data_IF_242640567427
#
_entry.id   IF_242640567427
#
_cell.length_a   1.000
_cell.length_b   1.000
_cell.length_c   1.000
_cell.angle_alpha   90.00
_cell.angle_beta   90.00
_cell.angle_gamma   90.00
#
_symmetry.space_group_name_H-M   'P 1'
#
loop_
_entity.id
_entity.type
_entity.pdbx_description
1 polymer ?
#
# COMPACT_ATOMS: atom_id res chain seq x y z
N UNK A 1 -46.18 -105.27 -29.47
CA UNK A 1 -45.49 -103.94 -30.14
C UNK A 1 -45.74 -102.30 -29.82
N UNK A 2 -46.93 -102.80 -31.04
CA UNK A 2 -47.58 -101.53 -31.46
C UNK A 2 -48.23 -100.71 -30.12
N UNK A 3 -48.72 -101.57 -29.22
CA UNK A 3 -49.55 -101.10 -28.09
C UNK A 3 -48.59 -100.02 -26.98
N UNK A 4 -47.49 -100.60 -26.76
CA UNK A 4 -46.34 -99.96 -25.47
C UNK A 4 -45.83 -98.41 -26.43
N UNK A 5 -45.62 -99.19 -27.82
CA UNK A 5 -45.18 -97.45 -28.78
C UNK A 5 -46.26 -96.29 -28.73
N UNK A 6 -47.48 -96.51 -28.33
CA UNK A 6 -48.68 -95.98 -28.64
C UNK A 6 -48.83 -95.10 -27.11
N UNK A 7 -48.71 -95.63 -25.97
CA UNK A 7 -48.58 -95.54 -24.41
C UNK A 7 -47.65 -94.34 -24.26
N UNK A 8 -46.27 -95.23 -24.60
CA UNK A 8 -44.53 -94.08 -24.54
C UNK A 8 -44.93 -92.74 -25.56
N UNK A 9 -45.82 -92.84 -26.13
CA UNK A 9 -46.08 -91.52 -27.40
C UNK A 9 -46.98 -90.37 -26.60
N UNK A 10 -48.08 -91.27 -26.10
CA UNK A 10 -49.07 -90.39 -24.93
C UNK A 10 -48.33 -89.89 -24.18
N UNK A 11 -47.70 -90.51 -23.29
CA UNK A 11 -46.51 -90.21 -22.18
C UNK A 11 -45.88 -89.11 -22.54
N UNK A 12 -45.07 -88.93 -23.47
CA UNK A 12 -44.31 -88.01 -24.32
C UNK A 12 -45.41 -86.75 -24.79
N UNK A 13 -46.36 -86.87 -25.20
CA UNK A 13 -47.55 -86.02 -25.09
C UNK A 13 -48.15 -85.15 -24.46
N UNK A 14 -48.47 -86.18 -22.92
CA UNK A 14 -48.32 -85.57 -21.46
C UNK A 14 -47.54 -84.33 -21.07
N UNK A 15 -46.60 -85.38 -20.98
CA UNK A 15 -45.39 -83.94 -20.43
C UNK A 15 -44.76 -83.22 -21.37
N UNK A 16 -44.83 -83.26 -22.33
CA UNK A 16 -44.46 -81.94 -23.47
C UNK A 16 -45.95 -80.40 -23.13
N UNK A 17 -47.09 -81.15 -23.08
CA UNK A 17 -48.38 -80.22 -21.83
C UNK A 17 -48.04 -79.85 -21.10
N UNK A 18 -47.57 -80.87 -20.29
CA UNK A 18 -47.52 -80.41 -18.73
C UNK A 18 -46.08 -79.08 -18.33
N UNK A 19 -45.33 -79.75 -19.81
CA UNK A 19 -43.93 -78.42 -19.63
C UNK A 19 -44.08 -77.01 -20.59
N UNK A 20 -45.02 -77.02 -21.50
CA UNK A 20 -45.50 -75.82 -21.84
C UNK A 20 -46.60 -75.33 -20.84
N UNK A 21 -47.49 -76.03 -20.35
CA UNK A 21 -48.35 -75.05 -19.26
C UNK A 21 -47.68 -74.41 -17.81
N UNK A 22 -45.89 -75.13 -17.78
CA UNK A 22 -45.40 -74.85 -16.69
C UNK A 22 -44.17 -73.14 -17.38
N UNK A 23 -44.26 -73.51 -18.49
CA UNK A 23 -43.73 -72.21 -19.53
C UNK A 23 -44.71 -70.75 -19.17
N UNK A 24 -45.78 -71.51 -19.73
CA UNK A 24 -46.86 -70.16 -19.68
C UNK A 24 -47.50 -69.84 -18.56
N UNK A 25 -47.44 -70.80 -17.38
CA UNK A 25 -47.39 -70.01 -16.23
C UNK A 25 -46.43 -68.89 -15.76
N UNK A 26 -45.01 -69.32 -16.36
CA UNK A 26 -43.64 -68.79 -15.67
C UNK A 26 -44.08 -67.84 -16.27
N UNK A 27 -43.70 -67.67 -17.28
CA UNK A 27 -44.11 -66.53 -18.00
C UNK A 27 -45.38 -65.26 -18.07
N UNK A 28 -46.77 -65.77 -17.96
CA UNK A 28 -47.40 -65.15 -16.42
C UNK A 28 -47.28 -63.93 -15.53
N UNK A 29 -46.76 -65.03 -14.63
CA UNK A 29 -46.37 -64.64 -13.79
C UNK A 29 -44.99 -63.84 -13.17
N UNK A 30 -44.12 -63.98 -14.51
CA UNK A 30 -42.89 -62.77 -14.83
C UNK A 30 -43.56 -61.54 -15.35
N UNK A 31 -44.81 -61.53 -16.11
CA UNK A 31 -45.39 -60.74 -16.48
C UNK A 31 -46.09 -59.68 -15.80
N UNK A 32 -46.55 -60.79 -14.44
CA UNK A 32 -47.22 -59.80 -13.61
C UNK A 32 -46.46 -59.43 -12.40
N UNK A 33 -45.33 -59.86 -12.19
CA UNK A 33 -44.09 -59.19 -11.60
C UNK A 33 -43.75 -57.78 -12.07
N UNK A 34 -43.43 -58.03 -13.37
CA UNK A 34 -42.88 -56.88 -14.17
C UNK A 34 -43.83 -55.70 -14.18
N UNK A 35 -45.25 -55.53 -14.03
CA UNK A 35 -46.27 -54.64 -14.30
C UNK A 35 -46.36 -54.24 -12.85
N UNK A 36 -46.41 -54.90 -11.95
CA UNK A 36 -46.13 -54.64 -10.53
C UNK A 36 -44.90 -53.65 -9.88
N UNK A 37 -43.94 -54.03 -11.21
CA UNK A 37 -42.63 -53.20 -10.43
C UNK A 37 -43.06 -52.31 -11.50
N UNK A 38 -43.64 -51.81 -12.49
CA UNK A 38 -43.66 -50.58 -13.33
C UNK A 38 -44.54 -49.44 -12.69
N UNK A 39 -45.84 -50.41 -12.02
CA UNK A 39 -46.36 -49.65 -11.10
C UNK A 39 -46.41 -49.01 -10.14
N UNK A 40 -45.39 -49.64 -9.50
CA UNK A 40 -44.08 -49.22 -8.22
C UNK A 40 -43.02 -48.25 -8.92
N UNK A 41 -42.71 -48.41 -9.98
CA UNK A 41 -41.69 -47.05 -10.74
C UNK A 41 -42.66 -45.55 -10.60
N UNK A 42 -43.90 -45.82 -11.63
CA UNK A 42 -44.74 -44.54 -11.47
C UNK A 42 -45.36 -43.98 -10.56
N UNK A 43 -45.87 -44.73 -9.68
CA UNK A 43 -46.22 -44.63 -8.10
C UNK A 43 -44.87 -43.19 -7.51
N UNK A 44 -43.32 -44.06 -7.38
CA UNK A 44 -42.37 -43.34 -7.19
C UNK A 44 -41.86 -42.09 -7.96
N UNK A 45 -42.19 -41.72 -9.01
CA UNK A 45 -41.94 -40.71 -9.72
C UNK A 45 -43.00 -40.40 -9.94
N UNK A 46 -44.06 -40.36 -9.45
CA UNK A 46 -45.28 -39.34 -9.03
C UNK A 46 -45.08 -38.79 -7.30
N UNK A 47 -44.49 -39.11 -6.17
CA UNK A 47 -44.01 -38.89 -4.55
C UNK A 47 -42.68 -37.87 -5.25
N UNK A 48 -42.40 -38.50 -5.73
CA UNK A 48 -40.93 -37.43 -6.34
C UNK A 48 -41.77 -36.42 -6.77
N UNK A 49 -42.43 -36.02 -7.95
CA UNK A 49 -42.95 -34.70 -8.67
C UNK A 49 -43.30 -33.75 -7.69
N UNK A 50 -44.39 -34.47 -6.90
CA UNK A 50 -45.35 -34.43 -5.62
C UNK A 50 -44.14 -33.37 -4.81
N UNK A 51 -43.06 -34.01 -4.29
CA UNK A 51 -42.18 -33.57 -3.61
C UNK A 51 -41.32 -32.68 -3.98
N UNK A 52 -40.61 -32.51 -5.17
CA UNK A 52 -40.20 -31.64 -6.05
C UNK A 52 -41.10 -29.69 -5.65
N UNK A 53 -42.36 -30.37 -6.30
CA UNK A 53 -43.76 -29.24 -6.48
C UNK A 53 -43.54 -28.55 -5.16
N UNK A 54 -43.55 -29.38 -3.79
CA UNK A 54 -43.85 -28.57 -2.56
C UNK A 54 -42.53 -27.92 -2.21
N UNK A 55 -41.27 -28.73 -2.40
CA UNK A 55 -40.40 -28.05 -1.55
C UNK A 55 -40.01 -26.53 -2.79
N UNK A 56 -39.99 -26.65 -4.04
CA UNK A 56 -40.47 -25.49 -4.77
C UNK A 56 -40.80 -23.96 -4.32
N UNK A 57 -42.23 -24.86 -3.73
CA UNK A 57 -43.33 -23.98 -3.29
C UNK A 57 -42.50 -23.38 -2.04
N UNK A 58 -42.00 -24.30 -1.14
CA UNK A 58 -41.19 -23.24 0.12
C UNK A 58 -40.21 -22.81 -0.14
N UNK A 59 -39.20 -23.05 -1.01
CA UNK A 59 -38.23 -22.16 -1.54
C UNK A 59 -38.65 -20.91 -1.94
N UNK A 60 -39.48 -20.54 -2.37
CA UNK A 60 -40.40 -19.89 -3.08
C UNK A 60 -40.57 -18.75 -1.80
N UNK A 61 -41.65 -19.54 -1.13
CA UNK A 61 -42.56 -19.07 0.62
C UNK A 61 -41.33 -18.68 0.83
N UNK A 62 -40.34 -19.03 1.15
CA UNK A 62 -38.73 -18.92 2.22
C UNK A 62 -38.29 -17.51 1.21
N UNK A 63 -37.63 -17.21 0.21
CA UNK A 63 -37.01 -15.95 -0.72
C UNK A 63 -38.21 -14.95 -0.40
N UNK A 64 -39.53 -14.98 -0.68
CA UNK A 64 -40.29 -14.11 -0.32
C UNK A 64 -40.52 -13.23 0.72
N UNK A 65 -40.65 -14.13 1.94
CA UNK A 65 -40.19 -13.69 3.50
C UNK A 65 -38.98 -12.79 3.51
N UNK A 66 -38.16 -13.70 3.27
CA UNK A 66 -36.01 -12.76 3.39
C UNK A 66 -36.33 -11.66 2.58
N UNK A 67 -36.48 -11.28 1.49
CA UNK A 67 -37.05 -10.15 0.83
C UNK A 67 -37.56 -9.32 1.04
N UNK A 68 -38.97 -9.35 1.83
CA UNK A 68 -39.50 -8.84 2.69
C UNK A 68 -39.11 -7.99 3.91
N UNK A 69 -38.60 -8.99 4.69
CA UNK A 69 -37.71 -8.16 5.64
C UNK A 69 -36.00 -7.97 5.26
N UNK A 70 -35.93 -8.03 4.70
CA UNK A 70 -34.24 -7.11 4.18
C UNK A 70 -34.76 -5.65 3.53
N UNK A 71 -36.20 -5.82 3.23
CA UNK A 71 -36.45 -4.34 2.59
C UNK A 71 -36.98 -3.98 3.35
N UNK A 72 -37.88 -3.83 4.49
CA UNK A 72 -38.24 -3.53 5.55
C UNK A 72 -36.75 -2.93 6.61
N UNK A 73 -36.35 -3.58 6.51
CA UNK A 73 -35.27 -3.12 7.25
C UNK A 73 -34.48 -2.01 6.85
N UNK A 74 -34.08 -2.16 5.75
CA UNK A 74 -33.45 -1.20 4.65
C UNK A 74 -34.10 -0.36 4.82
N UNK A 75 -35.21 -0.26 5.03
CA UNK A 75 -36.45 1.10 4.93
C UNK A 75 -36.12 1.57 5.73
N UNK A 76 -35.82 0.96 7.36
CA UNK A 76 -35.72 1.34 8.98
C UNK A 76 -34.19 2.11 8.49
N UNK A 77 -33.51 1.33 8.20
CA UNK A 77 -31.95 2.21 8.19
C UNK A 77 -32.01 3.04 7.06
N UNK A 78 -32.10 3.46 6.43
CA UNK A 78 -32.56 5.04 5.43
C UNK A 78 -33.25 5.86 6.26
N UNK A 79 -34.43 5.33 6.62
CA UNK A 79 -35.30 6.37 7.67
C UNK A 79 -34.23 7.23 8.58
N UNK A 80 -33.78 6.26 9.68
CA UNK A 80 -32.68 6.21 10.73
C UNK A 80 -31.40 7.27 10.31
N UNK A 81 -30.83 7.12 9.26
CA UNK A 81 -30.07 7.82 8.59
C UNK A 81 -30.29 9.30 8.05
N UNK A 82 -31.19 9.15 7.24
CA UNK A 82 -31.95 10.79 6.81
C UNK A 82 -32.48 11.65 7.87
N UNK A 83 -32.46 10.93 9.21
CA UNK A 83 -33.03 12.25 10.21
C UNK A 83 -31.73 12.41 11.10
N UNK A 84 -30.80 12.09 10.78
CA UNK A 84 -29.32 11.87 11.99
C UNK A 84 -28.58 12.80 10.60
N UNK A 85 -28.75 12.59 9.40
CA UNK A 85 -28.01 13.92 7.99
C UNK A 85 -29.49 15.17 8.07
N UNK A 86 -30.30 15.00 8.81
CA UNK A 86 -31.24 16.47 8.79
C UNK A 86 -30.20 17.20 10.15
N UNK A 87 -30.62 16.48 10.63
CA UNK A 87 -30.20 16.94 12.46
C UNK A 87 -28.33 17.62 12.44
N UNK A 88 -27.98 16.95 11.87
CA UNK A 88 -26.35 17.32 11.56
C UNK A 88 -26.20 18.95 10.71
N UNK A 89 -26.92 18.52 9.53
CA UNK A 89 -27.30 19.73 8.34
C UNK A 89 -27.47 20.90 9.23
N UNK A 90 -28.93 20.42 10.02
CA UNK A 90 -29.65 21.93 10.80
C UNK A 90 -28.42 22.85 12.23
N UNK A 91 -27.36 21.33 13.02
CA UNK A 91 -26.32 21.94 13.55
C UNK A 91 -25.55 22.92 13.08
N UNK A 92 -25.37 22.39 11.49
CA UNK A 92 -24.17 23.16 10.64
C UNK A 92 -24.65 24.40 10.23
N UNK A 93 -25.65 24.51 10.01
CA UNK A 93 -26.47 25.60 9.42
C UNK A 93 -26.19 26.79 10.43
N UNK A 94 -26.56 26.37 11.61
CA UNK A 94 -26.73 26.98 13.00
C UNK A 94 -24.96 27.54 13.62
N UNK A 95 -24.13 26.44 13.80
CA UNK A 95 -22.89 27.01 13.57
C UNK A 95 -22.33 28.22 12.78
N UNK A 96 -22.39 27.94 11.26
CA UNK A 96 -22.18 28.47 10.45
C UNK A 96 -22.82 30.24 10.62
N UNK A 97 -24.29 30.63 11.26
CA UNK A 97 -24.76 31.90 11.51
C UNK A 97 -24.19 32.37 12.75
N UNK A 98 -23.87 31.42 13.81
CA UNK A 98 -22.71 32.03 14.96
C UNK A 98 -21.88 32.58 14.49
N UNK A 99 -20.88 31.84 13.08
CA UNK A 99 -19.61 32.52 12.75
C UNK A 99 -19.30 33.52 12.38
N UNK A 100 -20.80 33.55 10.99
CA UNK A 100 -21.03 35.02 10.63
C UNK A 100 -21.35 36.11 11.71
N UNK A 101 -22.32 35.84 12.53
CA UNK A 101 -22.36 37.10 13.62
C UNK A 101 -20.89 37.70 13.63
N UNK A 102 -20.81 36.60 14.29
CA UNK A 102 -19.22 36.96 15.13
C UNK A 102 -18.05 37.37 13.97
N UNK A 103 -18.25 37.28 13.18
CA UNK A 103 -17.16 37.65 11.69
C UNK A 103 -18.00 39.61 11.64
N UNK A 104 -19.11 39.79 11.84
CA UNK A 104 -19.82 40.98 11.59
C UNK A 104 -19.24 41.78 12.79
N UNK A 105 -19.27 41.34 13.97
CA UNK A 105 -18.76 41.95 15.39
C UNK A 105 -17.17 42.57 15.38
N UNK A 106 -16.48 41.45 14.85
CA UNK A 106 -14.68 41.57 14.44
C UNK A 106 -14.76 43.14 13.65
N UNK A 107 -15.52 42.56 12.34
CA UNK A 107 -15.02 43.51 11.51
C UNK A 107 -16.10 44.82 11.70
N UNK A 108 -16.79 45.20 12.81
CA UNK A 108 -16.87 46.18 12.64
C UNK A 108 -15.90 47.14 13.98
N UNK A 109 -15.66 46.05 15.30
CA UNK A 109 -14.46 46.79 15.64
C UNK A 109 -13.16 47.00 15.40
N UNK A 110 -13.08 46.12 13.67
CA UNK A 110 -12.01 46.14 13.43
C UNK A 110 -11.72 47.76 12.30
N UNK A 111 -12.95 48.27 11.84
CA UNK A 111 -13.66 49.74 11.36
C UNK A 111 -13.18 50.70 12.07
N UNK A 112 -13.86 50.82 13.52
CA UNK A 112 -13.70 51.31 14.60
C UNK A 112 -12.32 52.03 15.13
N UNK A 113 -11.29 50.56 15.32
CA UNK A 113 -10.11 50.85 15.16
C UNK A 113 -9.02 51.18 14.51
N UNK A 114 -9.44 50.90 13.05
CA UNK A 114 -8.88 51.85 11.81
C UNK A 114 -9.64 53.61 12.32
N UNK A 115 -10.41 54.02 12.42
CA UNK A 115 -10.99 55.61 12.63
C UNK A 115 -10.32 55.59 14.05
N UNK A 116 -10.02 54.95 15.22
CA UNK A 116 -9.68 55.48 15.96
C UNK A 116 -7.91 55.69 15.85
N UNK A 117 -7.00 54.81 14.65
CA UNK A 117 -5.76 55.15 14.50
C UNK A 117 -5.75 56.59 13.38
N UNK A 118 -6.43 56.51 12.75
CA UNK A 118 -6.52 57.77 11.83
C UNK A 118 -6.84 59.03 12.58
N UNK A 119 -7.70 59.29 13.40
CA UNK A 119 -7.42 59.98 14.46
C UNK A 119 -6.56 61.03 15.91
N UNK A 120 -5.99 59.90 15.94
CA UNK A 120 -4.90 59.88 16.35
C UNK A 120 -3.60 59.95 15.53
N UNK A 121 -3.03 61.11 15.62
CA UNK A 121 -1.89 61.62 15.26
C UNK A 121 -0.43 60.91 15.46
N UNK A 122 0.35 60.88 15.06
CA UNK A 122 1.58 60.54 14.78
C UNK A 122 2.78 59.65 15.42
N UNK A 123 2.93 58.30 14.78
CA UNK A 123 4.32 57.84 14.72
C UNK A 123 4.93 57.15 13.44
N UNK A 124 5.54 58.25 13.03
CA UNK A 124 6.51 57.51 11.69
C UNK A 124 7.10 56.43 12.41
N UNK A 125 7.13 55.05 11.74
CA UNK A 125 8.06 54.13 11.92
C UNK A 125 7.66 53.64 10.75
N UNK A 126 9.31 53.94 10.09
CA UNK A 126 9.29 53.09 8.51
C UNK A 126 9.36 51.89 9.01
N UNK A 127 8.72 51.16 8.45
CA UNK A 127 8.64 49.70 8.68
C UNK A 127 9.52 49.11 7.70
N UNK A 128 10.99 48.84 8.29
CA UNK A 128 12.11 48.32 8.11
C UNK A 128 11.69 47.06 6.66
N UNK A 129 11.28 46.61 5.85
CA UNK A 129 10.69 45.72 5.41
C UNK A 129 11.82 44.68 5.38
N UNK A 130 11.30 43.41 6.09
CA UNK A 130 12.10 42.11 6.06
C UNK A 130 12.31 41.61 5.00
N UNK A 131 13.43 41.36 4.66
CA UNK A 131 14.06 40.73 3.06
C UNK A 131 13.72 39.52 3.30
N UNK A 132 13.48 38.85 2.37
CA UNK A 132 12.94 37.35 2.18
C UNK A 132 14.34 36.88 1.75
N UNK A 133 14.55 35.46 2.62
CA UNK A 133 15.76 34.69 1.63
C UNK A 133 15.51 33.82 0.34
N UNK A 134 16.39 32.83 -0.29
CA UNK A 134 15.37 32.70 -1.32
C UNK A 134 15.88 30.91 -1.00
N UNK A 135 14.74 30.21 -1.40
CA UNK A 135 14.72 28.88 -1.58
C UNK A 135 14.94 28.34 -2.64
N UNK A 136 15.76 27.53 -2.53
CA UNK A 136 16.50 26.50 -3.73
C UNK A 136 16.02 25.01 -3.49
N UNK A 137 15.35 24.70 -2.52
CA UNK A 137 14.85 22.91 -2.55
C UNK A 137 15.61 22.14 -1.75
N UNK A 138 16.67 22.88 -1.28
CA UNK A 138 17.91 21.81 -0.81
C UNK A 138 17.68 21.73 1.16
N UNK A 139 17.01 22.89 1.44
CA UNK A 139 17.05 23.24 2.73
C UNK A 139 15.27 22.31 3.52
N UNK A 140 15.13 22.23 4.85
CA UNK A 140 13.84 21.78 5.12
C UNK A 140 12.94 22.96 4.60
N UNK A 141 11.61 22.32 3.77
CA UNK A 141 10.85 22.93 3.23
C UNK A 141 9.35 23.49 4.23
N UNK A 142 9.46 22.58 5.22
CA UNK A 142 8.52 23.26 6.69
C UNK A 142 9.01 24.34 7.16
N UNK A 143 10.89 24.41 7.60
CA UNK A 143 11.08 25.47 8.36
C UNK A 143 11.18 26.62 7.35
N UNK A 144 11.47 26.55 5.45
CA UNK A 144 11.27 27.81 4.73
C UNK A 144 10.07 28.37 5.03
N UNK A 145 8.96 27.62 4.77
CA UNK A 145 7.26 27.84 5.31
C UNK A 145 7.01 28.63 6.36
N UNK A 146 7.27 28.27 7.18
CA UNK A 146 7.20 29.06 8.96
C UNK A 146 8.25 30.31 8.89
N UNK A 147 9.28 30.20 7.65
CA UNK A 147 9.89 31.86 8.02
C UNK A 147 9.04 32.42 7.13
N UNK A 148 8.61 32.24 5.89
CA UNK A 148 7.74 33.02 4.96
C UNK A 148 6.51 33.23 5.90
N UNK A 149 5.85 32.72 6.43
CA UNK A 149 4.82 32.86 7.40
C UNK A 149 4.99 33.76 8.35
N UNK A 150 6.05 34.29 8.91
CA UNK A 150 6.77 35.01 9.93
C UNK A 150 6.72 36.61 8.95
N UNK A 151 7.43 36.30 7.97
CA UNK A 151 8.14 37.32 7.10
C UNK A 151 6.38 37.93 6.44
N UNK A 152 5.75 37.59 5.89
CA UNK A 152 4.43 37.71 5.35
C UNK A 152 3.48 38.32 6.20
N UNK A 153 3.46 38.04 8.02
CA UNK A 153 2.56 38.49 8.40
C UNK A 153 3.57 39.86 8.90
N UNK A 154 5.15 39.68 9.35
CA UNK A 154 5.51 40.82 9.81
C UNK A 154 5.55 42.43 8.80
N UNK A 155 5.34 41.68 7.60
CA UNK A 155 5.21 42.87 6.42
C UNK A 155 4.02 42.99 6.08
N UNK A 156 3.03 42.26 6.52
CA UNK A 156 1.12 42.22 6.30
C UNK A 156 1.00 42.20 4.96
N UNK A 157 1.68 41.27 4.22
CA UNK A 157 1.37 40.47 2.76
C UNK A 157 -0.23 40.39 2.77
N UNK A 158 -0.92 40.72 1.88
CA UNK A 158 -1.92 40.15 1.21
C UNK A 158 -1.51 38.70 0.70
N UNK A 159 -2.65 37.96 0.45
CA UNK A 159 -2.81 36.81 -0.30
C UNK A 159 -2.49 36.99 -1.37
N UNK A 160 -2.28 37.84 -2.33
CA UNK A 160 -2.07 37.95 -3.56
C UNK A 160 -0.67 38.19 -3.32
N UNK A 161 -0.39 39.06 -2.70
CA UNK A 161 1.35 39.93 -2.22
C UNK A 161 1.89 38.24 -2.02
N UNK A 162 1.22 37.79 -0.86
CA UNK A 162 2.08 36.36 -0.56
C UNK A 162 2.10 35.23 -2.15
N UNK A 163 1.56 34.94 -2.88
CA UNK A 163 1.55 33.94 -3.46
C UNK A 163 2.87 34.55 -4.57
N UNK A 164 2.93 36.03 -4.98
CA UNK A 164 3.15 36.54 -5.79
C UNK A 164 5.28 36.21 -5.45
N UNK A 165 4.75 36.90 -3.94
CA UNK A 165 6.47 36.75 -3.30
C UNK A 165 7.10 35.34 -3.10
N UNK A 166 6.10 34.53 -3.17
CA UNK A 166 6.34 33.27 -2.92
C UNK A 166 6.97 32.76 -3.68
N UNK A 167 5.66 32.73 -4.85
CA UNK A 167 6.52 32.70 -6.45
C UNK A 167 8.23 33.08 -6.70
N UNK A 168 8.18 34.11 -6.29
CA UNK A 168 10.15 35.10 -6.40
C UNK A 168 10.42 34.25 -5.09
N UNK A 169 10.43 34.33 -4.09
CA UNK A 169 11.20 33.41 -3.43
C UNK A 169 11.96 31.69 -3.71
N UNK A 170 11.19 31.44 -4.64
CA UNK A 170 11.51 30.05 -5.36
C UNK A 170 12.90 30.23 -6.75
N UNK A 171 14.12 29.46 -5.98
CA UNK A 171 15.57 29.63 -7.01
C UNK A 171 15.55 28.11 -7.16
N UNK A 172 16.29 27.77 -8.15
CA UNK A 172 16.43 26.07 -8.58
C UNK A 172 16.04 25.23 -8.64
N UNK A 173 15.88 24.38 -8.40
CA UNK A 173 14.68 23.25 -8.15
C UNK A 173 13.67 23.23 -7.53
N UNK A 174 13.26 24.53 -6.73
CA UNK A 174 12.35 24.62 -6.28
C UNK A 174 11.79 25.58 -7.31
N UNK A 175 12.26 26.47 -8.20
CA UNK A 175 11.82 27.31 -9.25
C UNK A 175 10.89 26.58 -10.16
N UNK A 176 11.42 25.16 -10.44
CA UNK A 176 10.86 24.14 -11.60
C UNK A 176 9.36 24.22 -11.37
N UNK A 177 8.67 24.27 -10.25
CA UNK A 177 7.43 23.39 -9.51
C UNK A 177 6.71 24.63 -10.50
N UNK A 178 6.87 25.87 -10.67
CA UNK A 178 6.27 27.00 -11.06
C UNK A 178 6.45 26.56 -12.76
N UNK A 179 7.36 25.63 -13.05
CA UNK A 179 7.06 25.30 -15.09
C UNK A 179 5.79 24.06 -14.64
N UNK A 180 5.44 23.13 -13.78
CA UNK A 180 4.48 22.32 -13.40
C UNK A 180 3.34 22.47 -13.02
N UNK A 181 2.93 23.95 -12.58
CA UNK A 181 1.58 24.49 -12.55
C UNK A 181 0.91 25.00 -13.52
N UNK A 182 -0.79 25.24 -13.55
CA UNK A 182 -1.00 25.82 -14.99
C UNK A 182 -0.76 27.29 -14.82
N UNK A 183 -0.87 28.17 -15.70
CA UNK A 183 -0.42 29.62 -15.59
C UNK A 183 -1.09 30.41 -14.73
N UNK A 184 -2.91 30.03 -14.62
CA UNK A 184 -3.53 30.06 -13.92
C UNK A 184 -3.62 30.28 -12.06
N UNK A 185 -2.97 28.69 -11.69
CA UNK A 185 -2.74 28.37 -10.74
C UNK A 185 -0.95 29.10 -10.14
N UNK A 186 -0.39 29.64 -10.77
CA UNK A 186 1.02 30.16 -10.58
C UNK A 186 1.38 31.01 -9.65
N UNK A 187 0.01 31.66 -9.65
CA UNK A 187 -0.42 33.13 -8.46
C UNK A 187 -1.01 32.40 -7.49
N UNK A 188 -1.49 31.24 -7.36
CA UNK A 188 -2.61 30.83 -6.17
C UNK A 188 -1.69 30.74 -5.11
N UNK A 189 -1.83 31.02 -3.67
CA UNK A 189 -1.02 30.53 -2.83
C UNK A 189 -1.12 28.80 -1.95
N UNK A 190 -2.12 28.55 -2.09
CA UNK A 190 -2.58 27.85 -1.78
C UNK A 190 -2.34 26.03 -2.66
N UNK A 191 -2.50 26.73 -4.19
CA UNK A 191 -1.16 25.77 -5.40
C UNK A 191 -0.28 25.95 -5.07
N UNK A 192 0.70 26.65 -5.00
CA UNK A 192 2.21 26.64 -4.75
C UNK A 192 2.43 26.01 -3.55
N UNK A 193 1.97 26.16 -2.02
CA UNK A 193 1.99 25.50 -1.03
C UNK A 193 1.62 23.90 -1.38
N UNK A 194 0.72 23.63 -2.05
CA UNK A 194 0.45 21.94 -2.49
C UNK A 194 1.68 21.95 -3.23
N UNK A 195 2.23 22.02 -3.99
CA UNK A 195 2.95 21.54 -4.80
C UNK A 195 4.42 21.61 -4.45
N UNK A 196 4.70 22.63 -3.35
CA UNK A 196 6.30 22.87 -2.34
C UNK A 196 5.96 21.60 -1.51
N UNK A 197 4.61 21.02 -0.82
CA UNK A 197 4.38 20.31 0.27
C UNK A 197 4.93 18.48 -0.01
N UNK A 198 4.09 18.61 -1.70
CA UNK A 198 3.86 17.36 -2.50
C UNK A 198 5.98 17.20 -2.77
N UNK A 199 6.50 17.98 -3.08
CA UNK A 199 7.66 17.88 -3.88
C UNK A 199 9.16 17.59 -2.76
N UNK A 200 8.56 18.32 -1.47
CA UNK A 200 9.58 18.75 -0.80
C UNK A 200 9.35 18.98 0.77
N UNK A 201 7.89 18.39 1.17
CA UNK A 201 7.01 18.32 2.12
C UNK A 201 7.91 16.89 3.12
N UNK A 202 7.97 17.42 4.14
CA UNK A 202 8.53 16.04 5.02
C UNK A 202 7.95 14.53 5.09
N UNK A 203 6.67 14.44 4.77
CA UNK A 203 5.89 13.33 5.22
C UNK A 203 5.96 12.52 3.65
N UNK A 204 6.47 12.73 2.38
CA UNK A 204 7.24 12.41 1.18
C UNK A 204 8.69 12.36 0.94
N UNK A 205 9.33 13.08 1.82
CA UNK A 205 10.57 13.35 2.19
C UNK A 205 11.01 11.73 3.08
N UNK A 206 9.85 11.59 4.25
CA UNK A 206 10.17 10.48 5.09
C UNK A 206 10.13 9.28 4.23
N UNK A 207 9.28 8.72 3.21
CA UNK A 207 8.60 7.93 3.00
C UNK A 207 9.46 7.44 1.61
N UNK A 208 10.32 8.18 1.00
CA UNK A 208 10.81 8.44 0.22
C UNK A 208 12.57 7.95 0.51
N UNK A 209 12.70 8.92 1.53
CA UNK A 209 14.17 8.60 2.48
C UNK A 209 14.09 7.18 2.80
N UNK A 210 13.16 5.79 3.38
CA UNK A 210 12.36 4.69 3.40
C UNK A 210 12.65 3.96 2.74
N UNK A 211 12.24 4.17 1.21
CA UNK A 211 12.42 3.48 0.06
C UNK A 211 14.18 3.91 -0.18
N UNK A 212 14.48 4.67 0.00
CA UNK A 212 15.64 4.76 -0.82
C UNK A 212 16.56 3.76 0.60
N UNK A 213 16.80 4.53 1.23
CA UNK A 213 17.62 3.12 2.68
C UNK A 213 17.07 1.72 2.01
N UNK A 214 15.85 1.31 1.56
CA UNK A 214 15.87 -0.17 1.60
C UNK A 214 16.36 -0.59 0.05
N UNK A 215 16.60 0.21 -0.75
CA UNK A 215 17.30 -0.06 -1.71
C UNK A 215 19.01 0.18 -2.08
N UNK A 216 19.38 0.86 -1.15
CA UNK A 216 20.70 1.34 -0.79
C UNK A 216 21.85 0.12 -0.72
N UNK A 217 22.13 -0.19 -1.71
CA UNK A 217 23.81 -0.54 -1.83
C UNK A 217 25.26 0.12 -1.77
N UNK A 218 26.07 -0.47 -1.46
CA UNK A 218 27.50 0.34 -1.50
C UNK A 218 28.05 0.37 -2.86
N UNK A 219 28.11 1.50 -3.66
CA UNK A 219 28.20 1.49 -5.22
C UNK A 219 29.92 0.83 -5.63
N UNK A 220 30.11 0.87 -6.50
CA UNK A 220 31.07 0.28 -7.04
C UNK A 220 32.29 1.43 -7.16
N UNK A 221 33.64 1.68 -6.44
CA UNK A 221 34.24 2.97 -6.09
C UNK A 221 33.74 4.09 -4.89
N UNK A 222 32.72 3.52 -4.43
CA UNK A 222 32.00 4.38 -3.35
C UNK A 222 32.84 3.95 -1.65
N UNK A 223 33.69 4.79 -1.34
CA UNK A 223 34.32 4.46 0.15
C UNK A 223 33.38 4.21 1.48
N UNK A 224 33.56 3.11 2.01
CA UNK A 224 33.00 2.66 3.21
C UNK A 224 32.48 3.87 4.58
N UNK A 225 33.53 4.74 3.93
CA UNK A 225 33.29 6.20 4.90
C UNK A 225 31.72 6.53 4.20
N UNK A 226 32.28 7.09 2.93
CA UNK A 226 30.31 7.78 2.06
C UNK A 226 29.28 6.93 2.44
N UNK A 227 29.71 5.79 2.10
CA UNK A 227 28.21 4.81 2.39
C UNK A 227 27.96 4.92 3.62
N UNK A 228 28.31 4.93 4.86
CA UNK A 228 28.00 5.05 6.04
C UNK A 228 27.37 6.53 6.23
N UNK A 229 28.19 7.16 5.98
CA UNK A 229 27.59 9.14 6.10
C UNK A 229 26.00 9.14 5.14
N UNK A 230 26.53 8.32 4.17
CA UNK A 230 24.96 8.02 3.59
C UNK A 230 23.87 7.33 3.94
N UNK A 231 24.05 5.95 4.68
CA UNK A 231 23.05 5.38 5.37
C UNK A 231 22.56 6.09 6.80
N UNK A 232 23.53 6.85 7.38
CA UNK A 232 22.92 7.73 8.53
C UNK A 232 22.31 8.69 8.46
N UNK A 233 23.01 9.54 7.45
CA UNK A 233 21.86 10.68 6.92
C UNK A 233 19.85 10.22 6.41
N UNK A 234 20.30 9.45 6.00
CA UNK A 234 19.25 8.69 5.48
C UNK A 234 18.30 8.40 6.41
N UNK A 235 18.72 7.84 7.69
CA UNK A 235 18.24 6.91 8.57
C UNK A 235 17.46 8.03 9.31
N UNK A 236 18.46 8.76 9.60
CA UNK A 236 18.02 10.43 10.04
C UNK A 236 16.69 11.02 9.64
N UNK A 237 16.71 11.11 8.71
CA UNK A 237 15.47 11.44 7.40
C UNK A 237 14.35 10.37 7.91
N UNK A 238 14.64 9.29 7.77
CA UNK A 238 13.32 8.44 7.26
C UNK A 238 12.54 8.33 8.46
N UNK A 239 13.32 8.13 9.89
CA UNK A 239 13.16 8.27 11.11
C UNK A 239 13.41 9.10 12.64
N UNK A 240 12.95 10.30 11.99
CA UNK A 240 13.00 11.35 12.63
C UNK A 240 12.07 11.57 13.70
N UNK A 241 11.22 10.64 13.82
CA UNK A 241 9.63 10.35 14.68
C UNK A 241 10.59 9.32 15.82
N UNK A 242 11.71 8.73 15.82
CA UNK A 242 11.88 7.25 16.41
C UNK A 242 13.37 7.58 17.76
N UNK A 243 13.43 7.19 18.37
CA UNK A 243 14.89 7.38 19.32
C UNK A 243 15.70 7.29 18.39
N UNK A 244 17.09 8.24 18.96
CA UNK A 244 18.39 8.08 18.47
C UNK A 244 18.84 6.57 18.56
N UNK A 245 18.79 6.02 19.69
CA UNK A 245 19.31 4.84 19.59
C UNK A 245 18.56 3.73 18.76
N UNK A 246 17.01 3.86 18.36
CA UNK A 246 16.44 2.72 17.40
C UNK A 246 17.33 3.42 16.17
N UNK A 247 17.78 4.94 16.10
CA UNK A 247 17.98 5.08 14.55
C UNK A 247 19.57 4.56 14.03
N UNK A 248 20.20 4.61 15.47
CA UNK A 248 21.37 4.24 15.34
C UNK A 248 21.52 2.82 15.43
N UNK A 249 20.36 1.89 15.59
CA UNK A 249 20.36 0.20 15.14
C UNK A 249 19.81 -0.08 13.64
N UNK A 250 19.34 0.62 13.10
CA UNK A 250 18.72 0.65 11.81
C UNK A 250 19.89 1.06 10.91
N UNK A 251 20.62 2.38 11.49
CA UNK A 251 21.69 2.88 10.44
C UNK A 251 22.76 1.74 10.72
N UNK A 252 23.23 0.85 11.47
CA UNK A 252 24.00 -0.03 11.84
C UNK A 252 23.95 -1.50 10.94
N UNK A 253 22.19 -1.74 11.09
CA UNK A 253 22.06 -2.98 10.25
C UNK A 253 22.26 -2.76 8.80
N UNK A 254 21.71 -1.35 8.57
CA UNK A 254 21.43 -1.31 6.70
C UNK A 254 22.67 -0.89 6.31
N UNK A 255 23.83 -0.13 6.90
CA UNK A 255 25.35 -0.32 7.00
C UNK A 255 25.82 -1.96 6.15
N UNK A 256 25.51 -2.75 7.59
CA UNK A 256 26.08 -3.92 7.00
C UNK A 256 26.13 -5.02 6.58
N UNK A 257 24.38 -4.87 6.28
CA UNK A 257 23.61 -5.67 5.47
C UNK A 257 23.82 -4.99 3.87
N UNK A 258 24.40 -3.83 3.36
CA UNK A 258 24.36 -2.85 2.14
C UNK A 258 26.25 -3.12 1.94
N UNK A 259 27.37 -3.25 2.55
CA UNK A 259 28.50 -3.19 2.13
C UNK A 259 28.85 -4.45 0.89
N UNK A 260 29.62 -3.80 -0.20
CA UNK A 260 29.95 -4.76 -1.16
C UNK A 260 30.74 -5.81 -1.34
N UNK A 261 31.76 -5.86 -0.14
CA UNK A 261 32.87 -6.62 -0.10
C UNK A 261 32.51 -7.54 0.94
N UNK A 262 31.70 -8.97 0.44
CA UNK A 262 31.37 -10.00 0.94
C UNK A 262 32.19 -10.37 2.08
N UNK A 263 33.29 -10.46 1.90
CA UNK A 263 34.31 -10.77 3.05
C UNK A 263 34.55 -10.12 4.04
N UNK A 264 34.59 -8.45 4.21
CA UNK A 264 34.66 -7.46 4.86
C UNK A 264 32.63 -7.49 5.55
N UNK A 265 31.92 -7.51 4.97
CA UNK A 265 30.49 -7.78 5.31
C UNK A 265 30.37 -8.88 6.08
N UNK A 266 30.86 -9.79 6.01
CA UNK A 266 30.71 -11.12 6.89
C UNK A 266 31.52 -11.14 7.93
N UNK A 267 33.13 -10.21 8.36
CA UNK A 267 33.62 -10.40 9.11
C UNK A 267 33.02 -9.35 9.93
N UNK A 268 32.48 -8.00 9.60
CA UNK A 268 31.98 -7.02 10.23
C UNK A 268 30.61 -7.88 10.91
N UNK A 269 29.44 -8.58 10.32
CA UNK A 269 28.67 -9.14 11.33
C UNK A 269 29.25 -10.27 11.91
N UNK A 270 30.24 -10.65 11.93
CA UNK A 270 31.17 -11.33 12.96
C UNK A 270 31.53 -10.54 14.42
N UNK A 271 32.12 -9.43 13.96
CA UNK A 271 32.39 -8.71 14.88
C UNK A 271 32.00 -8.08 16.00
N UNK A 272 30.03 -8.10 16.46
CA UNK A 272 29.69 -8.09 17.72
C UNK A 272 29.42 -6.32 17.62
N UNK A 273 29.21 -5.53 16.87
CA UNK A 273 29.63 -4.69 16.66
C UNK A 273 28.60 -3.74 16.97
N UNK A 274 28.55 -2.72 17.83
CA UNK A 274 26.92 -2.10 18.98
C UNK A 274 26.52 -0.59 18.28
N UNK A 275 27.48 -0.27 17.27
CA UNK A 275 26.93 1.29 16.56
C UNK A 275 27.81 1.34 15.46
N UNK A 276 26.91 1.81 14.57
CA UNK A 276 27.66 2.18 13.23
C UNK A 276 29.03 2.83 13.12
N UNK A 277 29.69 3.59 13.98
CA UNK A 277 31.01 3.97 14.18
C UNK A 277 32.15 2.95 14.38
N UNK A 278 31.58 2.07 14.87
CA UNK A 278 32.33 1.29 15.49
C UNK A 278 32.53 -0.11 14.36
N UNK A 279 31.34 -0.05 14.01
CA UNK A 279 31.37 -0.91 12.15
C UNK A 279 32.04 -0.25 10.93
N UNK A 280 32.22 0.96 11.04
CA UNK A 280 32.79 1.35 10.13
C UNK A 280 34.08 1.60 10.31
N UNK A 281 34.90 1.73 11.77
CA UNK A 281 36.59 1.17 12.01
C UNK A 281 36.53 0.41 11.42
N UNK A 282 36.00 -1.03 12.08
CA UNK A 282 35.83 -2.18 11.53
C UNK A 282 36.45 -2.57 10.52
N UNK A 283 35.15 -2.16 9.42
CA UNK A 283 35.45 -2.50 7.96
C UNK A 283 36.85 -1.64 7.59
N UNK A 284 36.83 -0.41 7.79
CA UNK A 284 38.37 0.29 7.29
C UNK A 284 39.63 -0.54 7.88
N UNK A 285 39.36 -0.83 8.84
CA UNK A 285 40.75 -2.03 9.24
C UNK A 285 40.55 -2.88 8.38
N UNK A 286 39.60 -3.59 8.10
CA UNK A 286 39.46 -4.43 6.88
C UNK A 286 39.99 -4.28 5.93
N UNK A 287 39.51 -3.42 5.35
CA UNK A 287 40.33 -2.32 3.99
C UNK A 287 41.75 -2.23 3.92
N UNK A 288 42.39 -1.83 4.85
CA UNK A 288 43.18 -1.78 4.94
C UNK A 288 44.20 -2.88 4.74
N UNK A 289 43.88 -3.83 5.56
CA UNK A 289 44.51 -5.24 5.70
C UNK A 289 44.35 -6.02 4.49
N UNK A 290 43.33 -5.87 3.67
CA UNK A 290 43.35 -6.32 2.15
C UNK A 290 43.75 -5.63 1.38
N UNK A 291 44.55 -4.55 1.07
CA UNK A 291 45.49 -3.85 0.53
C UNK A 291 46.69 -3.91 0.79
N UNK A 292 46.92 -4.24 1.93
CA UNK A 292 48.51 -4.97 2.53
C UNK A 292 48.32 -6.02 1.62
N UNK A 293 47.46 -7.11 1.81
CA UNK A 293 48.02 -8.68 1.37
C UNK A 293 47.92 -9.09 0.20
N UNK A 294 47.04 -7.73 -0.66
CA UNK A 294 46.94 -7.69 -2.22
C UNK A 294 48.72 -7.47 -2.93
N UNK A 295 49.07 -6.32 -2.36
CA UNK A 295 50.34 -6.02 -2.49
C UNK A 295 51.19 -6.90 -2.25
N UNK A 296 51.24 -7.98 -0.96
CA UNK A 296 52.10 -8.79 -0.92
C UNK A 296 52.19 -10.40 -2.15
N UNK A 297 50.87 -10.28 -2.28
CA UNK A 297 50.65 -11.59 -3.97
C UNK A 297 50.98 -11.03 -4.58
N UNK A 298 50.88 -9.93 -5.13
CA UNK A 298 51.52 -9.23 -7.02
C UNK A 298 53.14 -9.61 -6.61
N UNK A 299 53.69 -9.57 -5.62
CA UNK A 299 55.23 -9.34 -5.25
C UNK A 299 55.98 -10.73 -5.54
N UNK A 300 54.76 -12.02 -4.70
CA UNK A 300 55.53 -13.44 -5.34
C UNK A 300 55.34 -13.92 -6.92
N UNK A 301 54.50 -13.51 -7.39
CA UNK A 301 54.23 -13.73 -8.93
C UNK A 301 55.24 -13.19 -9.87
N UNK A 302 56.16 -12.14 -9.50
CA UNK A 302 57.28 -11.65 -10.26
C UNK A 302 58.91 -12.80 -9.74
N UNK A 303 58.61 -13.68 -8.85
CA UNK A 303 59.95 -14.23 -8.14
C UNK A 303 59.90 -15.78 -8.56
N UNK A 304 59.57 -15.76 -9.91
CA UNK A 304 59.83 -17.16 -10.79
C UNK A 304 60.27 -17.40 -12.15
N UNK A 305 61.23 -17.29 -12.48
CA UNK A 305 62.18 -17.35 -13.68
C UNK A 305 63.79 -17.01 -12.72
N UNK A 306 64.69 -17.43 -12.63
CA UNK A 306 66.06 -18.54 -13.72
C UNK A 306 66.25 -19.37 -12.66
N UNK A 307 66.48 -20.54 -12.96
CA UNK A 307 67.33 -21.72 -12.92
C UNK A 307 67.78 -22.50 -14.12
N UNK A 308 69.53 -22.22 -14.43
CA UNK A 308 70.38 -23.18 -15.11
C UNK A 308 69.50 -23.13 -16.34
N UNK A 309 70.37 -22.90 -17.43
CA UNK A 309 72.55 -23.38 -17.67
C UNK A 309 72.78 -23.00 -18.85
N UNK A 310 73.95 -22.66 -19.16
CA UNK A 310 74.63 -21.99 -20.27
C UNK A 310 75.08 -23.09 -21.66
N UNK A 311 74.93 -22.51 -23.09
CA UNK A 311 75.43 -23.25 -23.74
C UNK A 311 75.92 -22.63 -25.05
N UNK A 312 77.55 -22.77 -25.83
CA UNK A 312 77.73 -21.57 -26.23
C UNK A 312 77.32 -21.69 -28.06
N UNK A 313 77.70 -20.82 -28.57
CA UNK A 313 77.98 -20.95 -30.10
C UNK A 313 79.62 -20.52 -30.38
N UNK A 314 80.03 -21.00 -31.64
CA UNK A 314 81.49 -21.00 -31.92
C UNK A 314 81.79 -19.46 -32.52
#
# INVERSE_FOLDING_TARGET
>A
MQKGQEETKQEMQKCQQEMQKSLDHMQRSQEETKQEMQKGLENVQKCQEELKNSLEEKINSVEDRIAGKLKEEITVVEDKMGKEIEKIKEQVEERIEGVAENFSLISQRMVDLEKKLLAGGNENKSKSIQKLSTYDGKTNWEVNKTQFSIISEANGWTEGVKASQLAAFLRGEAAEILQTLPNTERLNLNSLYNALDLRFGQKYSKEYARLQMKTRLQKTGESSQEYASEVERLANLAFSDHPATVRETISLQYFVDGLKEGEIQKAVRMADVQDLKSALLYALKLEAATQVSRRDHQSIRGARVTLDAPCESP
#
